data_IF_335547096639
#
_entry.id   IF_335547096639
#
_cell.length_a   1.000
_cell.length_b   1.000
_cell.length_c   1.000
_cell.angle_alpha   90.00
_cell.angle_beta   90.00
_cell.angle_gamma   90.00
#
_symmetry.space_group_name_H-M   'P 1'
#
loop_
_entity.id
_entity.type
_entity.pdbx_description
1 polymer ?
#
# COMPACT_ATOMS: atom_id res chain seq x y z
N UNK A 1 -5.96 -12.04 18.61
CA UNK A 1 -4.72 -11.44 19.69
C UNK A 1 -4.76 -9.85 18.76
N UNK A 2 -5.04 -9.13 19.87
CA UNK A 2 -5.02 -7.63 19.74
C UNK A 2 -3.20 -7.06 19.35
N UNK A 3 -3.02 -6.64 18.06
CA UNK A 3 -2.05 -5.86 17.98
C UNK A 3 -2.11 -4.56 18.95
N UNK A 4 -1.28 -4.15 19.38
CA UNK A 4 -1.27 -2.86 20.27
C UNK A 4 -0.30 -1.56 19.46
N UNK A 5 -1.31 -1.40 18.01
CA UNK A 5 -1.01 -0.23 16.93
C UNK A 5 -1.10 1.26 17.70
N UNK A 6 -0.20 1.92 17.96
CA UNK A 6 -0.62 3.59 18.19
C UNK A 6 -1.11 3.80 16.61
N UNK A 7 -1.86 5.15 16.75
CA UNK A 7 -2.04 6.46 16.05
C UNK A 7 -1.06 6.37 14.96
N UNK A 8 -0.18 6.50 15.55
CA UNK A 8 0.95 6.82 14.22
C UNK A 8 1.69 5.47 13.71
N UNK A 9 1.59 4.27 14.54
CA UNK A 9 1.91 3.24 13.55
C UNK A 9 0.92 2.90 12.31
N UNK A 10 -0.94 3.02 12.99
CA UNK A 10 -1.68 2.46 11.68
C UNK A 10 -1.39 4.14 10.65
N UNK A 11 -0.95 4.94 11.09
CA UNK A 11 -1.21 6.11 9.92
C UNK A 11 -0.09 5.79 9.09
N UNK A 12 1.30 4.97 9.61
CA UNK A 12 2.18 4.44 8.84
C UNK A 12 1.89 3.49 7.69
N UNK A 13 1.08 2.59 8.52
CA UNK A 13 0.13 1.35 7.75
C UNK A 13 -0.81 1.76 6.51
N UNK A 14 -1.66 2.65 6.60
CA UNK A 14 -2.20 3.40 6.00
C UNK A 14 -1.85 4.50 4.44
N UNK A 15 -0.75 4.91 5.45
CA UNK A 15 -0.05 5.65 4.26
C UNK A 15 0.45 4.64 3.47
N UNK A 16 1.61 3.85 3.68
CA UNK A 16 1.85 3.10 2.77
C UNK A 16 1.10 2.15 1.79
N UNK A 17 0.25 1.81 2.53
CA UNK A 17 -0.83 0.75 1.91
C UNK A 17 -1.51 1.46 0.52
N UNK A 18 -2.33 3.18 0.73
CA UNK A 18 -3.11 3.48 -0.08
C UNK A 18 -2.14 4.22 -0.59
N UNK A 19 -0.99 4.77 -0.32
CA UNK A 19 0.19 5.21 -1.07
C UNK A 19 0.38 4.41 -2.13
N UNK A 20 0.83 3.07 -1.92
CA UNK A 20 1.12 2.49 -3.20
C UNK A 20 0.45 2.25 -4.24
N UNK A 21 -1.10 1.85 -3.80
CA UNK A 21 -1.94 2.45 -4.99
C UNK A 21 -1.77 3.57 -5.70
N UNK A 22 -1.60 4.36 -4.52
CA UNK A 22 -1.57 5.60 -5.68
C UNK A 22 -0.89 6.04 -6.49
N UNK A 23 0.49 5.80 -6.04
CA UNK A 23 1.69 5.30 -6.72
C UNK A 23 1.53 4.62 -7.96
N UNK A 24 0.80 3.38 -7.85
CA UNK A 24 0.81 2.76 -9.62
C UNK A 24 -0.52 3.32 -9.88
N UNK A 25 -1.30 4.11 -9.21
CA UNK A 25 -2.20 4.73 -10.28
C UNK A 25 -1.32 5.56 -10.93
N UNK A 26 -0.80 6.57 -10.20
CA UNK A 26 -0.23 7.59 -11.15
C UNK A 26 0.80 7.00 -12.33
N UNK A 27 1.33 5.85 -12.66
CA UNK A 27 1.96 5.07 -13.47
C UNK A 27 1.37 4.45 -14.87
N UNK A 28 0.12 4.28 -14.18
CA UNK A 28 -0.94 3.92 -15.32
C UNK A 28 -1.84 5.23 -16.13
N UNK A 29 -2.62 4.26 -17.47
CA UNK A 29 -2.95 4.65 -18.08
C UNK A 29 -4.55 5.64 -17.97
N UNK A 30 -5.19 4.67 -16.73
CA UNK A 30 -6.35 4.98 -16.04
C UNK A 30 -6.60 5.15 -14.51
N UNK A 31 -5.99 6.50 -14.19
CA UNK A 31 -5.33 6.41 -12.62
C UNK A 31 -6.79 5.91 -11.60
N UNK A 32 -8.08 6.56 -11.84
CA UNK A 32 -8.85 6.48 -11.28
C UNK A 32 -9.09 5.05 -10.99
N UNK A 33 -9.67 4.16 -12.62
CA UNK A 33 -10.01 2.74 -12.44
C UNK A 33 -8.80 2.26 -11.16
N UNK A 34 -7.57 2.31 -11.42
CA UNK A 34 -6.73 1.45 -10.93
C UNK A 34 -6.69 1.86 -9.12
N UNK A 35 -6.77 3.03 -8.93
CA UNK A 35 -7.01 3.42 -7.63
C UNK A 35 -8.31 2.94 -6.93
N UNK A 36 -9.74 3.14 -7.39
CA UNK A 36 -10.75 2.30 -6.73
C UNK A 36 -10.15 1.24 -6.92
N UNK A 37 -9.88 0.19 -7.67
CA UNK A 37 -9.62 -1.36 -7.74
C UNK A 37 -8.46 -1.73 -6.45
N UNK A 38 -7.73 -1.45 -6.33
CA UNK A 38 -7.00 -1.14 -5.43
C UNK A 38 -7.32 -0.73 -3.90
N UNK A 39 -8.11 0.28 -3.72
CA UNK A 39 -8.80 0.70 -2.81
C UNK A 39 -9.73 -0.26 -1.94
N UNK A 40 -10.90 -0.86 -3.41
CA UNK A 40 -11.41 -1.80 -2.95
C UNK A 40 -11.03 -3.55 -2.28
N UNK A 41 -9.68 -3.58 -3.10
CA UNK A 41 -9.14 -4.63 -2.50
C UNK A 41 -8.36 -4.39 -0.90
N UNK A 42 -7.82 -3.35 -0.51
CA UNK A 42 -7.63 -3.06 0.64
C UNK A 42 -8.73 -2.88 1.62
N UNK A 43 -10.01 -2.75 1.32
CA UNK A 43 -10.75 -2.49 2.34
C UNK A 43 -11.52 -3.62 2.14
N UNK A 44 -10.97 -5.01 1.21
CA UNK A 44 -11.66 -6.34 1.92
C UNK A 44 -10.66 -7.18 2.35
N UNK A 45 -9.39 -6.22 3.17
CA UNK A 45 -8.88 -7.18 4.12
C UNK A 45 -9.45 -7.50 5.11
N UNK A 46 -9.01 -8.77 5.71
CA UNK A 46 -9.37 -9.37 6.73
C UNK A 46 -8.58 -9.24 8.14
N UNK A 47 -9.05 -9.32 9.55
CA UNK A 47 -8.04 -9.54 10.68
C UNK A 47 -7.80 -8.12 11.19
N UNK A 48 -6.74 -8.15 11.47
CA UNK A 48 -6.21 -6.51 12.54
C UNK A 48 -5.86 -5.45 11.55
N UNK A 49 -4.64 -5.98 10.52
CA UNK A 49 -4.40 -5.43 9.42
C UNK A 49 -5.81 -4.83 8.67
N UNK A 50 -6.86 -5.16 8.65
CA UNK A 50 -8.29 -5.23 8.10
C UNK A 50 -8.61 -3.75 8.29
N UNK A 51 -9.48 -3.96 9.78
CA UNK A 51 -9.64 -3.16 10.63
C UNK A 51 -9.08 -2.51 10.84
N UNK A 52 -7.20 -1.67 10.73
CA UNK A 52 -6.82 -0.79 10.45
C UNK A 52 -6.91 0.00 9.19
N UNK A 53 -6.83 -0.99 8.08
CA UNK A 53 -7.10 0.01 6.85
C UNK A 53 -8.43 0.77 6.53
N UNK A 54 -9.44 0.19 7.40
CA UNK A 54 -11.17 0.20 7.71
C UNK A 54 -11.36 2.13 8.07
N UNK A 55 -10.45 1.43 9.45
CA UNK A 55 -10.75 3.09 10.26
C UNK A 55 -10.62 4.40 9.88
N UNK A 56 -11.32 5.04 9.63
CA UNK A 56 -12.29 6.29 9.03
C UNK A 56 -10.81 7.38 9.48
N UNK A 57 -9.23 7.31 9.54
CA UNK A 57 -8.52 8.23 9.71
C UNK A 57 -8.67 9.53 8.59
N UNK A 58 -8.58 10.58 8.59
CA UNK A 58 -8.43 11.98 8.44
C UNK A 58 -7.53 11.69 6.91
N UNK A 59 -7.74 12.94 5.72
CA UNK A 59 -6.98 13.18 4.75
C UNK A 59 -5.45 12.58 4.55
N UNK A 60 -5.60 11.08 4.49
CA UNK A 60 -4.34 10.49 4.02
C UNK A 60 -3.15 11.53 3.15
N UNK A 61 -2.76 12.68 4.03
CA UNK A 61 -1.66 13.28 3.08
C UNK A 61 -0.37 12.91 2.10
N UNK A 62 -0.89 11.99 1.34
CA UNK A 62 0.14 11.37 0.36
C UNK A 62 0.74 12.75 -0.36
N UNK A 63 1.73 13.55 0.60
CA UNK A 63 2.41 14.93 0.04
C UNK A 63 3.29 13.67 -1.48
N UNK A 64 3.42 15.31 -2.10
CA UNK A 64 3.99 15.39 -3.52
C UNK A 64 3.25 15.91 -4.37
N UNK A 65 3.80 16.92 -5.53
CA UNK A 65 3.23 17.74 -6.24
C UNK A 65 3.37 16.73 -7.70
N UNK A 66 4.66 15.34 -7.11
CA UNK A 66 5.19 14.53 -8.65
C UNK A 66 4.55 13.23 -8.26
N UNK A 67 5.35 12.16 -9.41
CA UNK A 67 5.35 10.82 -8.52
C UNK A 67 6.66 10.83 -8.05
N UNK A 68 7.62 11.30 -8.62
CA UNK A 68 8.88 10.83 -7.84
C UNK A 68 8.69 11.48 -5.82
N UNK A 69 8.10 12.39 -5.91
CA UNK A 69 7.84 12.87 -4.25
C UNK A 69 6.70 12.03 -3.36
N UNK A 70 6.04 11.36 -4.26
CA UNK A 70 4.87 10.58 -3.51
C UNK A 70 5.75 9.20 -3.18
N UNK A 71 6.75 8.78 -4.63
CA UNK A 71 7.53 7.78 -4.42
C UNK A 71 8.64 8.01 -3.14
N UNK A 72 8.88 8.85 -2.97
CA UNK A 72 10.27 9.20 -2.11
C UNK A 72 9.16 8.85 -0.48
N UNK A 73 8.18 9.24 -0.50
CA UNK A 73 7.32 9.02 0.86
C UNK A 73 6.92 7.75 1.07
N UNK A 74 6.35 7.06 -0.11
CA UNK A 74 5.62 6.33 0.22
C UNK A 74 6.64 4.57 0.21
N UNK A 75 7.35 4.93 -0.41
CA UNK A 75 8.18 3.47 -0.23
C UNK A 75 9.21 3.49 1.18
N UNK A 76 9.57 4.46 1.57
CA UNK A 76 10.12 4.02 2.86
C UNK A 76 9.00 3.64 3.64
N UNK A 77 7.69 4.52 3.61
CA UNK A 77 6.83 3.98 4.57
C UNK A 77 6.01 2.53 4.60
N UNK A 78 6.15 1.96 3.26
CA UNK A 78 6.18 0.26 3.46
C UNK A 78 6.96 -0.36 4.29
N UNK A 79 8.73 0.18 3.99
CA UNK A 79 9.71 -0.51 4.46
C UNK A 79 9.50 -0.24 6.17
N UNK A 80 8.86 0.71 6.52
CA UNK A 80 8.91 1.25 7.49
C UNK A 80 7.78 0.48 8.36
N UNK A 81 6.11 0.48 7.91
CA UNK A 81 5.40 -0.05 8.07
C UNK A 81 5.39 -2.36 8.31
N UNK A 82 6.36 -2.89 7.25
CA UNK A 82 7.05 -4.30 7.14
C UNK A 82 7.79 -4.19 8.69
N UNK A 83 9.00 -3.08 8.44
CA UNK A 83 9.72 -3.27 10.37
C UNK A 83 9.03 -3.62 11.45
N UNK A 84 8.06 -2.55 11.59
CA UNK A 84 6.99 -2.53 12.49
C UNK A 84 6.09 -3.43 13.35
N UNK A 85 5.67 -4.29 11.75
CA UNK A 85 4.80 -5.10 11.45
C UNK A 85 5.56 -6.58 12.14
N UNK A 86 7.19 -6.50 11.34
CA UNK A 86 7.66 -7.92 11.85
C UNK A 86 8.38 -7.53 13.54
N UNK A 87 8.44 -6.70 14.34
CA UNK A 87 9.18 -6.38 15.64
C UNK A 87 8.00 -6.75 16.29
N UNK A 88 6.18 -6.58 15.71
CA UNK A 88 5.60 -6.45 16.84
C UNK A 88 4.83 -7.79 17.04
N UNK A 89 4.21 -8.16 15.30
CA UNK A 89 3.35 -8.91 15.07
C UNK A 89 3.79 -9.65 14.17
N UNK A 90 4.77 -10.24 13.95
CA UNK A 90 5.47 -11.10 12.49
C UNK A 90 4.01 -11.67 11.52
N UNK A 91 3.09 -12.49 12.28
CA UNK A 91 1.84 -12.98 11.78
C UNK A 91 1.24 -11.85 10.69
N UNK A 92 1.28 -10.87 11.03
CA UNK A 92 0.39 -9.66 11.01
C UNK A 92 1.20 -9.10 9.31
N UNK A 93 2.57 -9.08 9.43
CA UNK A 93 3.52 -9.09 8.59
C UNK A 93 3.59 -9.44 7.35
N UNK A 94 3.10 -11.15 7.11
CA UNK A 94 2.76 -11.52 5.83
C UNK A 94 1.39 -11.28 5.21
N UNK A 95 0.74 -10.73 6.40
CA UNK A 95 -0.70 -10.71 6.47
C UNK A 95 -1.04 -9.12 5.44
N UNK A 96 -0.17 -7.70 5.97
CA UNK A 96 -0.27 -6.95 5.30
C UNK A 96 0.61 -7.04 4.06
N UNK A 97 1.56 -7.91 3.88
CA UNK A 97 2.62 -8.30 2.40
C UNK A 97 1.75 -8.48 1.49
N UNK A 98 0.91 -9.66 1.86
CA UNK A 98 -0.16 -10.20 1.00
C UNK A 98 -1.26 -8.97 0.33
N UNK A 99 -2.21 -8.45 1.74
CA UNK A 99 -2.64 -7.50 1.54
C UNK A 99 -2.57 -6.14 0.04
N UNK A 100 -1.23 -5.94 0.44
CA UNK A 100 -0.86 -5.23 -0.87
C UNK A 100 -0.16 -5.33 -2.00
N UNK A 101 -0.38 -6.87 -2.06
CA UNK A 101 0.55 -7.28 -3.26
C UNK A 101 -1.22 -7.42 -4.26
N UNK A 102 -1.92 -8.04 -3.28
CA UNK A 102 -3.69 -8.32 -4.05
C UNK A 102 -3.85 -6.91 -4.58
N UNK A 103 -3.65 -6.00 -3.57
CA UNK A 103 -4.13 -4.42 -3.79
C UNK A 103 -3.66 -4.03 -5.29
N UNK A 104 -2.31 -4.37 -5.53
CA UNK A 104 -1.31 -4.14 -6.65
C UNK A 104 -1.87 -4.92 -7.93
N UNK A 105 -2.55 -6.72 -8.04
CA UNK A 105 -2.48 -7.20 -8.50
C UNK A 105 -4.02 -6.32 -8.94
N UNK A 106 -4.68 -6.22 -7.89
CA UNK A 106 -6.43 -6.36 -8.15
C UNK A 106 -6.35 -5.02 -9.12
N UNK A 107 -5.34 -3.44 -8.98
CA UNK A 107 -5.08 -2.41 -9.45
C UNK A 107 -4.76 -2.26 -10.95
N UNK A 108 -4.29 -3.72 -11.37
CA UNK A 108 -3.96 -3.80 -12.44
C UNK A 108 -4.58 -4.44 -13.35
N UNK A 109 -5.65 -5.29 -12.90
CA UNK A 109 -6.42 -6.06 -13.51
C UNK A 109 -7.49 -5.41 -14.88
N UNK A 110 -7.47 -4.24 -14.86
CA UNK A 110 -8.08 -3.45 -16.51
C UNK A 110 -7.23 -2.88 -17.23
N UNK A 111 -5.46 -3.13 -17.21
CA UNK A 111 -5.21 -2.55 -18.26
C UNK A 111 -5.06 -3.72 -19.67
N UNK A 112 -5.24 -2.70 -20.28
CA UNK A 112 -6.06 -3.33 -21.89
C UNK A 112 -4.18 -3.70 -22.27
N UNK A 113 -3.35 -3.34 -21.75
CA UNK A 113 -1.92 -4.00 -22.58
C UNK A 113 -0.96 -3.39 -21.05
N UNK A 114 -0.03 -4.46 -22.02
CA UNK A 114 1.50 -4.59 -20.45
C UNK A 114 2.16 -3.11 -20.90
N UNK A 115 2.01 -2.96 -19.25
CA UNK A 115 2.47 -1.22 -19.02
C UNK A 115 4.26 -1.72 -18.06
N UNK A 116 4.96 -0.87 -19.06
CA UNK A 116 6.50 -1.35 -18.55
C UNK A 116 6.17 -0.31 -17.22
N UNK A 117 5.69 0.76 -17.50
CA UNK A 117 6.07 1.53 -16.20
C UNK A 117 5.49 1.05 -14.60
N UNK A 118 3.67 0.63 -14.86
CA UNK A 118 3.71 0.00 -14.02
C UNK A 118 4.23 -1.44 -13.19
N UNK A 119 4.54 -1.99 -14.21
CA UNK A 119 5.85 -3.21 -13.98
C UNK A 119 7.37 -2.75 -13.31
N UNK A 120 7.57 -1.83 -13.46
CA UNK A 120 8.75 -1.29 -12.79
C UNK A 120 8.30 -0.72 -11.06
N UNK A 121 6.97 -0.15 -11.32
CA UNK A 121 6.17 0.38 -10.15
C UNK A 121 5.64 -0.88 -9.19
N UNK A 122 5.25 -1.64 -9.61
CA UNK A 122 5.06 -2.92 -8.97
C UNK A 122 6.59 -3.42 -8.23
N UNK A 123 7.20 -3.72 -8.92
CA UNK A 123 8.89 -4.09 -8.60
C UNK A 123 9.24 -3.27 -7.71
N UNK A 124 9.24 -2.06 -7.73
CA UNK A 124 9.14 -0.90 -7.10
C UNK A 124 8.64 -1.32 -5.52
N UNK A 125 7.64 -1.91 -5.45
CA UNK A 125 6.74 -1.66 -4.28
C UNK A 125 7.09 -3.05 -3.84
N UNK A 126 7.06 -4.01 -4.58
CA UNK A 126 7.36 -5.11 -3.68
C UNK A 126 8.87 -5.19 -3.63
N UNK A 127 10.41 -4.56 -4.00
CA UNK A 127 11.23 -4.34 -3.25
C UNK A 127 11.16 -3.89 -1.56
N UNK A 128 10.49 -2.48 -1.90
CA UNK A 128 9.97 -1.70 -0.59
C UNK A 128 9.27 -2.98 0.97
N UNK A 129 8.78 -3.82 0.60
CA UNK A 129 7.95 -4.29 0.91
C UNK A 129 9.32 -5.83 1.78
N UNK A 130 10.00 -6.34 1.14
CA UNK A 130 10.86 -6.98 0.98
C UNK A 130 12.28 -6.62 1.73
N UNK A 131 12.57 -5.22 1.63
CA UNK A 131 13.72 -4.63 1.64
C UNK A 131 13.69 -4.88 3.35
N UNK A 132 12.70 -5.29 4.61
CA UNK A 132 12.88 -5.34 5.47
C UNK A 132 13.07 -6.62 6.36
#
# INVERSE_FOLDING_TARGET
MSITLTDQDKTTLRTAAYGAVSLLAAAGAKPHRIATNGTVALTSATGPIGHVLAEKSGRIELGGKTVAELADHVLPALTAAMNLLREQAPAEADNFRSTVLVAIEAAAVHQTQPSPTMTEMTRKITAALEAA
#
